data_IF_730742852102
#
_entry.id   IF_730742852102
#
_cell.length_a   1.000
_cell.length_b   1.000
_cell.length_c   1.000
_cell.angle_alpha   90.00
_cell.angle_beta   90.00
_cell.angle_gamma   90.00
#
_symmetry.space_group_name_H-M   'P 1'
#
loop_
_entity.id
_entity.type
_entity.pdbx_description
1 polymer ?
#
# COMPACT_ATOMS: atom_id res chain seq x y z
N UNK A 1 3.02 17.56 -9.29
CA UNK A 1 3.86 16.72 -8.72
C UNK A 1 4.25 17.57 -7.57
N UNK A 2 4.22 16.20 -6.54
CA UNK A 2 5.15 17.01 -5.32
C UNK A 2 6.52 16.32 -5.83
N UNK A 3 6.57 17.45 -6.01
CA UNK A 3 8.14 17.99 -6.94
C UNK A 3 9.52 17.64 -6.04
N UNK A 4 8.93 17.63 -4.63
CA UNK A 4 10.41 17.11 -3.59
C UNK A 4 10.00 16.02 -3.22
N UNK A 5 9.18 14.86 -3.67
CA UNK A 5 9.26 13.34 -3.84
C UNK A 5 10.58 12.91 -3.72
N UNK A 6 11.05 12.09 -2.56
CA UNK A 6 12.08 11.40 -2.87
C UNK A 6 11.67 9.85 -3.43
N UNK A 7 12.33 9.89 -4.79
CA UNK A 7 12.73 8.72 -5.66
C UNK A 7 12.93 7.33 -4.77
N UNK A 8 13.74 7.69 -4.04
CA UNK A 8 14.21 6.54 -3.00
C UNK A 8 13.19 5.50 -2.81
N UNK A 9 11.85 6.19 -2.57
CA UNK A 9 10.74 5.57 -1.95
C UNK A 9 10.46 4.56 -2.89
N UNK A 10 10.47 4.09 -3.96
CA UNK A 10 10.63 3.02 -5.34
C UNK A 10 11.23 2.04 -4.83
N UNK A 11 11.93 2.05 -3.79
CA UNK A 11 12.68 0.97 -3.95
C UNK A 11 12.32 0.55 -2.30
N UNK A 12 11.44 0.86 -1.74
CA UNK A 12 11.19 0.51 -0.27
C UNK A 12 10.03 -0.25 -0.05
N UNK A 13 10.11 -0.55 1.12
CA UNK A 13 8.60 -1.32 1.51
C UNK A 13 8.06 -1.21 3.53
N UNK A 14 6.85 -1.21 2.63
CA UNK A 14 6.06 -0.70 3.43
C UNK A 14 5.19 -2.34 4.39
N UNK A 15 5.62 -2.19 5.43
CA UNK A 15 4.38 -3.17 6.15
C UNK A 15 3.30 -2.83 7.02
N UNK A 16 2.10 -3.09 6.40
CA UNK A 16 1.09 -2.53 7.08
C UNK A 16 0.95 -3.27 8.16
N UNK A 17 0.06 -2.56 9.35
CA UNK A 17 -0.48 -3.16 10.80
C UNK A 17 -1.88 -2.67 10.98
N UNK A 18 -2.29 -3.35 11.64
CA UNK A 18 -3.12 -3.79 12.05
C UNK A 18 -3.37 -3.91 13.34
N UNK A 19 -3.43 -3.06 14.30
CA UNK A 19 -2.83 -2.82 15.96
C UNK A 19 -3.63 -4.23 16.00
N UNK A 20 -5.03 -4.07 16.51
CA UNK A 20 -5.84 -4.89 17.08
C UNK A 20 -5.68 -6.38 16.41
N UNK A 21 -5.25 -6.63 15.28
CA UNK A 21 -4.90 -7.76 14.66
C UNK A 21 -3.55 -8.62 14.73
N UNK A 22 -2.69 -7.41 15.05
CA UNK A 22 -1.39 -8.05 14.75
C UNK A 22 -0.79 -9.16 16.09
N UNK A 23 -0.84 -9.05 17.11
CA UNK A 23 -0.82 -9.60 18.28
C UNK A 23 -2.05 -10.11 18.76
N UNK A 24 -2.18 -11.25 19.96
CA UNK A 24 -3.60 -11.77 20.61
C UNK A 24 -3.58 -10.68 21.56
N UNK A 25 -2.76 -10.20 22.19
CA UNK A 25 -2.85 -8.81 23.03
C UNK A 25 -3.58 -7.27 22.21
N UNK A 26 -3.48 -7.32 20.76
CA UNK A 26 -3.84 -6.15 20.13
C UNK A 26 -3.32 -4.83 20.60
N UNK A 27 -2.36 -4.74 21.12
CA UNK A 27 -1.95 -3.51 21.86
C UNK A 27 -0.30 -2.94 21.16
N UNK A 28 -0.59 -1.51 21.56
CA UNK A 28 0.83 -0.69 20.67
C UNK A 28 2.53 -1.41 21.33
N UNK A 29 1.83 -1.82 22.95
CA UNK A 29 3.62 -2.53 23.10
C UNK A 29 3.45 -3.63 23.07
N UNK A 30 2.58 -4.47 22.64
CA UNK A 30 2.86 -6.01 22.51
C UNK A 30 3.20 -6.22 20.98
N UNK A 31 3.65 -4.86 20.04
CA UNK A 31 3.93 -5.12 18.29
C UNK A 31 5.55 -4.90 19.05
N UNK A 32 6.04 -3.85 19.88
CA UNK A 32 7.74 -3.71 20.23
C UNK A 32 8.69 -5.10 19.93
N UNK A 33 8.04 -6.09 20.87
CA UNK A 33 9.24 -6.99 20.47
C UNK A 33 9.32 -8.21 19.12
N UNK A 34 8.21 -7.68 18.08
CA UNK A 34 8.21 -8.52 16.60
C UNK A 34 9.18 -7.39 15.38
N UNK A 35 9.64 -6.33 16.09
CA UNK A 35 9.81 -5.17 15.46
C UNK A 35 11.36 -5.56 14.80
N UNK A 36 12.32 -6.57 15.39
CA UNK A 36 13.47 -6.94 14.89
C UNK A 36 13.15 -8.51 13.73
N UNK A 37 11.68 -8.90 13.91
CA UNK A 37 11.72 -9.90 12.79
C UNK A 37 11.23 -8.89 11.71
N UNK A 38 10.13 -8.04 11.85
CA UNK A 38 9.46 -7.27 10.87
C UNK A 38 10.62 -6.52 9.84
N UNK A 39 11.45 -5.97 10.60
CA UNK A 39 12.63 -5.39 9.90
C UNK A 39 13.79 -6.51 9.46
N UNK A 40 13.67 -7.90 9.51
CA UNK A 40 14.87 -8.81 9.39
C UNK A 40 14.42 -9.39 7.82
N UNK A 41 13.19 -9.03 7.33
CA UNK A 41 12.41 -9.55 5.83
C UNK A 41 13.13 -8.03 4.76
N UNK A 42 13.22 -6.75 5.37
CA UNK A 42 13.23 -5.37 4.51
C UNK A 42 12.74 -4.33 4.37
N UNK A 43 11.94 -4.67 5.40
CA UNK A 43 10.85 -3.20 6.17
C UNK A 43 11.75 -2.08 6.23
N UNK A 44 11.01 -0.84 5.50
CA UNK A 44 11.28 0.60 5.77
C UNK A 44 10.50 1.23 6.36
N UNK A 45 9.54 0.77 6.04
CA UNK A 45 8.38 1.92 6.80
C UNK A 45 7.04 1.04 7.35
N UNK A 46 7.07 1.32 8.58
CA UNK A 46 5.85 0.57 8.98
C UNK A 46 4.15 1.23 9.01
N UNK A 47 3.14 1.00 8.82
CA UNK A 47 2.21 1.55 7.94
C UNK A 47 0.92 1.24 9.35
N UNK A 48 1.11 1.84 10.28
CA UNK A 48 -0.50 1.56 10.97
C UNK A 48 -2.00 1.78 10.60
N UNK A 49 -2.72 1.08 10.39
CA UNK A 49 -3.92 1.28 10.10
C UNK A 49 -4.85 2.20 11.31
N UNK A 50 -5.50 2.80 11.39
CA UNK A 50 -6.54 3.59 11.96
C UNK A 50 -6.38 3.79 12.97
N UNK A 51 -5.75 4.42 14.27
CA UNK A 51 -4.98 4.24 15.69
C UNK A 51 -5.77 5.38 16.65
N UNK A 52 -6.98 5.80 16.18
CA UNK A 52 -7.95 6.65 16.56
C UNK A 52 -9.10 6.28 17.30
N UNK A 53 -9.07 6.66 18.47
CA UNK A 53 -10.81 6.04 18.73
C UNK A 53 -11.47 5.85 18.08
N UNK A 54 -12.48 4.63 18.08
CA UNK A 54 -13.66 4.45 17.05
C UNK A 54 -15.00 4.78 17.99
N UNK A 55 -16.19 4.86 17.15
CA UNK A 55 -17.29 5.34 17.21
C UNK A 55 -18.43 4.38 17.64
N UNK A 56 -19.59 4.76 18.23
CA UNK A 56 -19.78 3.66 19.19
C UNK A 56 -21.17 3.85 18.36
N UNK A 57 -21.78 5.08 18.21
CA UNK A 57 -23.46 4.85 17.31
C UNK A 57 -23.38 4.50 16.01
N UNK A 58 -23.80 3.30 15.94
CA UNK A 58 -24.16 3.00 14.34
C UNK A 58 -22.91 2.03 13.86
N UNK A 59 -22.34 1.54 14.67
CA UNK A 59 -21.07 0.68 14.88
C UNK A 59 -21.11 -0.90 14.05
N UNK A 60 -20.68 -1.10 13.10
CA UNK A 60 -20.51 -2.50 12.56
C UNK A 60 -19.50 -3.93 13.27
N UNK A 61 -19.71 -4.51 13.57
CA UNK A 61 -19.74 -5.51 14.69
C UNK A 61 -19.43 -5.46 16.43
N UNK A 62 -18.70 -6.07 16.95
CA UNK A 62 -18.72 -6.06 17.96
C UNK A 62 -17.61 -4.60 19.09
N UNK A 63 -16.34 -4.96 17.79
CA UNK A 63 -15.48 -3.17 18.33
C UNK A 63 -15.74 -2.28 17.47
N UNK A 64 -16.20 -2.45 16.46
CA UNK A 64 -16.45 -1.13 15.38
C UNK A 64 -15.08 -1.03 14.48
N UNK A 65 -15.70 -0.03 13.30
CA UNK A 65 -14.47 -0.06 12.01
C UNK A 65 -13.62 0.81 12.54
N UNK A 66 -12.58 0.61 12.18
CA UNK A 66 -11.06 1.38 12.68
C UNK A 66 -11.38 2.80 11.67
N UNK A 67 -12.34 3.04 10.87
CA UNK A 67 -12.21 4.16 9.68
C UNK A 67 -13.44 4.62 10.21
N UNK A 68 -14.55 4.47 11.37
CA UNK A 68 -15.43 5.41 12.30
C UNK A 68 -14.49 5.86 12.88
N UNK A 69 -13.59 7.12 12.75
CA UNK A 69 -12.86 7.66 13.23
C UNK A 69 -13.78 8.35 14.56
N UNK A 70 -13.84 8.51 15.94
CA UNK A 70 -14.34 9.33 17.04
C UNK A 70 -13.36 10.77 17.26
N UNK A 71 -11.91 10.55 17.38
CA UNK A 71 -11.25 11.75 17.54
C UNK A 71 -10.42 11.49 16.83
N UNK A 72 -9.58 12.41 16.20
CA UNK A 72 -8.15 12.69 15.13
C UNK A 72 -7.00 13.32 15.88
N UNK A 73 -7.35 13.49 17.45
CA UNK A 73 -6.26 13.83 18.02
C UNK A 73 -5.75 12.96 19.45
N UNK A 74 -6.45 11.56 19.38
CA UNK A 74 -6.33 10.67 20.53
C UNK A 74 -6.27 9.66 19.67
N UNK A 75 -5.93 8.65 20.37
CA UNK A 75 -5.28 7.15 20.45
C UNK A 75 -6.60 6.07 20.97
N UNK A 76 -6.54 5.29 20.15
CA UNK A 76 -7.55 4.22 21.12
C UNK A 76 -6.86 3.48 22.10
N UNK A 77 -7.99 3.74 23.37
CA UNK A 77 -7.47 3.30 24.72
C UNK A 77 -7.55 1.93 24.48
N UNK A 78 -8.06 0.64 23.53
CA UNK A 78 -7.64 -0.32 23.24
C UNK A 78 -6.54 -0.60 23.43
N UNK A 79 -5.91 0.25 22.32
CA UNK A 79 -4.90 -0.25 21.83
C UNK A 79 -3.61 0.20 22.69
N UNK A 80 -3.96 1.06 23.36
CA UNK A 80 -3.15 1.88 24.83
C UNK A 80 -2.81 3.33 24.73
N UNK A 81 -2.06 4.04 25.48
CA UNK A 81 -2.05 5.05 25.60
C UNK A 81 -0.89 6.19 24.59
N UNK A 82 -0.98 6.99 24.67
CA UNK A 82 -0.27 8.00 23.91
C UNK A 82 1.09 7.53 23.99
N UNK A 83 1.98 7.48 25.34
CA UNK A 83 2.77 6.96 25.69
C UNK A 83 3.54 6.05 24.82
N UNK A 84 2.69 5.11 24.83
CA UNK A 84 2.40 3.73 24.39
C UNK A 84 2.69 3.87 22.93
N UNK A 85 2.17 4.36 22.16
CA UNK A 85 2.15 4.41 20.41
C UNK A 85 3.79 5.79 20.44
N UNK A 86 4.21 6.71 21.30
CA UNK A 86 5.17 7.13 21.35
C UNK A 86 6.70 6.11 21.65
N UNK A 87 6.32 5.64 22.36
CA UNK A 87 7.59 4.45 22.33
C UNK A 87 7.65 3.47 21.65
N UNK A 88 6.62 2.96 21.06
CA UNK A 88 6.49 2.22 19.51
C UNK A 88 7.28 2.25 18.79
N UNK A 89 7.29 3.83 18.48
CA UNK A 89 7.46 4.76 17.16
C UNK A 89 9.07 5.01 17.90
N UNK A 90 9.34 5.46 18.91
CA UNK A 90 11.17 5.15 18.97
C UNK A 90 11.59 4.28 18.77
N UNK A 91 10.67 3.36 19.24
CA UNK A 91 11.58 1.78 19.02
C UNK A 91 11.46 1.46 17.10
N UNK A 92 10.71 1.77 16.63
CA UNK A 92 10.82 1.77 15.00
C UNK A 92 11.78 2.96 14.56
N UNK A 93 12.12 3.49 15.23
CA UNK A 93 13.32 4.63 14.73
C UNK A 93 14.89 4.01 15.00
N UNK A 94 14.39 3.47 16.33
CA UNK A 94 15.98 2.83 16.92
C UNK A 94 15.94 1.57 15.67
N UNK A 95 15.28 1.20 15.38
CA UNK A 95 15.66 -0.24 14.07
C UNK A 95 15.97 0.90 12.78
N UNK A 96 15.63 1.92 12.42
CA UNK A 96 16.04 2.68 11.23
C UNK A 96 14.80 2.16 10.02
N UNK A 97 13.66 1.91 10.97
CA UNK A 97 12.28 2.50 9.97
C UNK A 97 11.44 3.91 10.25
N UNK A 98 10.71 3.50 9.60
CA UNK A 98 9.98 4.90 9.48
C UNK A 98 8.56 4.30 10.06
N UNK A 99 7.72 5.44 10.78
CA UNK A 99 6.26 5.20 11.13
C UNK A 99 4.66 5.38 10.02
N UNK A 100 4.28 5.46 10.18
CA UNK A 100 3.47 6.19 9.02
C UNK A 100 1.80 5.87 9.79
N UNK A 101 0.62 6.35 9.95
CA UNK A 101 -0.43 6.30 10.44
C UNK A 101 -1.51 6.39 9.34
N UNK A 102 -2.76 5.52 9.23
CA UNK A 102 -3.49 5.82 8.99
C UNK A 102 -4.40 7.50 8.87
N UNK A 103 -4.93 8.64 8.14
CA UNK A 103 -5.84 9.51 8.48
C UNK A 103 -6.77 9.62 7.39
N UNK A 104 -8.40 9.92 8.69
CA UNK A 104 -9.61 9.24 7.56
C UNK A 104 -9.98 10.68 7.74
N UNK A 105 -10.22 11.33 6.60
CA UNK A 105 -10.23 12.80 6.30
C UNK A 105 -11.63 13.16 5.71
N UNK A 106 -12.18 11.78 4.61
CA UNK A 106 -13.61 12.09 4.19
C UNK A 106 -14.60 11.79 5.21
N UNK A 107 -14.85 11.31 6.42
CA UNK A 107 -15.78 10.66 7.26
C UNK A 107 -15.35 10.68 8.64
N UNK A 108 -16.39 10.37 9.27
CA UNK A 108 -16.54 10.40 11.08
C UNK A 108 -17.67 9.54 11.56
N UNK A 109 -17.43 8.89 12.84
CA UNK A 109 -18.52 8.47 13.16
C UNK A 109 -19.43 9.36 13.72
N UNK A 110 -20.74 9.26 13.61
CA UNK A 110 -21.73 9.91 14.44
C UNK A 110 -21.58 10.95 15.49
N UNK A 111 -21.05 9.81 16.56
CA UNK A 111 -20.73 10.11 17.61
C UNK A 111 -19.47 10.91 17.93
N UNK A 112 -18.60 11.38 16.99
CA UNK A 112 -17.28 11.90 16.60
C UNK A 112 -17.40 13.01 17.72
N UNK A 113 -16.10 13.65 18.31
CA UNK A 113 -15.64 14.95 18.98
C UNK A 113 -15.91 16.06 18.02
N UNK A 114 -15.64 15.77 16.82
CA UNK A 114 -15.71 17.20 16.12
C UNK A 114 -16.81 17.53 15.32
N UNK A 115 -17.89 16.62 15.39
CA UNK A 115 -19.41 16.45 15.63
C UNK A 115 -20.31 16.73 16.61
N UNK A 116 -19.62 16.32 17.76
CA UNK A 116 -20.87 17.07 19.06
C UNK A 116 -20.24 18.74 19.07
N UNK A 117 -18.87 19.15 18.67
CA UNK A 117 -18.42 20.46 18.62
C UNK A 117 -18.10 21.72 17.08
N UNK A 118 -18.51 20.99 16.31
CA UNK A 118 -18.85 21.90 15.54
C UNK A 118 -19.55 21.36 14.00
N UNK A 119 -20.89 20.77 14.61
CA UNK A 119 -21.88 20.29 13.76
C UNK A 119 -21.95 21.02 12.12
N UNK A 120 -21.52 22.10 12.10
CA UNK A 120 -21.15 22.82 10.56
C UNK A 120 -20.36 22.56 9.43
N UNK A 121 -19.63 21.05 9.94
CA UNK A 121 -18.52 20.74 9.06
C UNK A 121 -18.66 19.59 8.47
N UNK A 122 -20.03 19.21 8.82
CA UNK A 122 -20.53 17.63 8.01
C UNK A 122 -21.50 18.03 7.08
N UNK A 123 -21.53 17.41 6.05
CA UNK A 123 -22.51 17.08 5.20
C UNK A 123 -23.84 16.22 5.76
N UNK A 124 -24.86 17.30 5.47
CA UNK A 124 -26.23 17.38 5.95
C UNK A 124 -27.50 16.99 4.43
N UNK A 125 -28.11 15.56 4.81
CA UNK A 125 -29.13 15.56 3.93
C UNK A 125 -29.93 16.49 3.34
N UNK A 126 -31.16 16.52 2.58
CA UNK A 126 -32.24 17.51 2.31
C UNK A 126 -32.98 17.65 3.40
N UNK A 127 -33.21 16.78 4.72
CA UNK A 127 -33.57 16.52 6.22
C UNK A 127 -33.06 17.78 7.05
N UNK A 128 -31.99 18.32 6.91
CA UNK A 128 -31.33 18.55 7.70
C UNK A 128 -30.48 17.80 8.48
N UNK A 129 -30.21 16.43 8.76
CA UNK A 129 -29.43 15.17 9.23
C UNK A 129 -28.13 15.33 8.84
N UNK A 130 -27.69 14.66 9.62
CA UNK A 130 -25.93 14.95 9.35
C UNK A 130 -25.95 13.16 8.24
N UNK A 131 -25.18 13.11 7.44
CA UNK A 131 -25.31 11.76 6.63
C UNK A 131 -23.94 11.37 5.91
N UNK A 132 -24.17 10.15 5.13
CA UNK A 132 -23.34 9.74 4.19
C UNK A 132 -23.70 9.98 2.48
N UNK A 133 -23.11 10.01 1.59
CA UNK A 133 -23.62 10.20 0.13
C UNK A 133 -22.96 9.08 -0.55
N UNK A 134 -22.07 8.47 0.17
CA UNK A 134 -21.83 6.29 -0.40
C UNK A 134 -22.85 5.39 0.69
N UNK A 135 -23.80 5.27 0.19
CA UNK A 135 -25.14 4.04 0.99
C UNK A 135 -24.06 3.27 1.78
N UNK A 136 -23.48 2.90 1.63
CA UNK A 136 -23.05 1.33 2.27
C UNK A 136 -22.40 1.63 3.32
N UNK A 137 -21.93 3.03 3.92
CA UNK A 137 -21.20 3.09 5.27
C UNK A 137 -21.48 3.41 6.46
N UNK A 138 -22.68 3.28 6.40
CA UNK A 138 -23.83 3.07 7.48
C UNK A 138 -23.55 3.70 8.89
N UNK A 139 -22.38 3.69 9.10
CA UNK A 139 -21.59 3.33 10.71
C UNK A 139 -20.61 5.11 10.72
N UNK A 140 -20.37 6.26 9.49
CA UNK A 140 -20.12 7.48 9.07
C UNK A 140 -20.61 8.04 8.74
N UNK A 141 -20.58 9.82 9.23
CA UNK A 141 -21.15 11.04 9.00
C UNK A 141 -19.97 11.40 7.80
N UNK A 142 -20.36 12.17 6.72
CA UNK A 142 -19.38 13.06 6.03
C UNK A 142 -18.89 14.56 5.89
N UNK A 143 -17.52 14.55 6.03
CA UNK A 143 -17.25 15.90 6.07
C UNK A 143 -17.44 16.84 5.26
N UNK A 144 -17.77 18.21 5.17
CA UNK A 144 -18.52 19.12 4.25
C UNK A 144 -16.94 20.16 3.68
N UNK A 145 -16.25 20.26 3.19
CA UNK A 145 -15.10 21.11 2.60
C UNK A 145 -15.26 22.25 2.07
N UNK A 146 -16.33 22.39 1.75
CA UNK A 146 -16.80 23.84 1.59
C UNK A 146 -16.57 24.57 2.58
N UNK A 147 -16.54 24.13 4.24
CA UNK A 147 -16.35 24.79 5.11
C UNK A 147 -14.66 24.99 5.11
N UNK A 148 -14.55 25.99 4.87
CA UNK A 148 -12.75 26.21 5.08
C UNK A 148 -12.14 26.44 6.78
N UNK A 149 -12.97 26.35 7.40
CA UNK A 149 -12.73 26.38 9.16
C UNK A 149 -12.51 24.92 9.70
N UNK A 150 -12.93 24.10 8.55
CA UNK A 150 -12.45 22.53 8.97
C UNK A 150 -11.17 22.08 8.59
N UNK A 151 -10.65 23.29 7.35
CA UNK A 151 -9.64 22.68 6.96
C UNK A 151 -8.25 22.92 7.80
N UNK A 152 -8.71 23.78 8.58
CA UNK A 152 -7.70 24.70 9.90
C UNK A 152 -7.58 23.71 10.81
N UNK A 153 -8.90 22.85 11.13
CA UNK A 153 -8.84 22.06 12.51
C UNK A 153 -8.41 20.56 11.75
N UNK A 154 -8.11 20.31 10.83
CA UNK A 154 -7.50 19.06 9.54
C UNK A 154 -5.85 18.87 9.90
N UNK A 155 -5.81 20.39 9.27
CA UNK A 155 -4.44 20.66 9.09
C UNK A 155 -3.52 21.07 10.67
N UNK A 156 -4.39 21.53 11.37
CA UNK A 156 -3.73 21.36 12.85
C UNK A 156 -3.38 19.83 13.27
N UNK A 157 -4.64 19.12 13.16
CA UNK A 157 -4.24 17.76 13.43
C UNK A 157 -3.02 17.04 13.10
N UNK A 158 -3.26 17.11 11.41
CA UNK A 158 -1.87 17.00 10.70
C UNK A 158 -0.72 17.19 11.36
N UNK A 159 -0.66 17.98 11.58
CA UNK A 159 0.93 18.94 12.17
C UNK A 159 1.38 18.56 13.82
N UNK A 160 0.13 18.34 14.62
CA UNK A 160 0.33 17.54 15.60
C UNK A 160 0.81 15.77 15.23
N UNK A 161 0.32 15.18 14.61
CA UNK A 161 0.61 13.92 14.02
C UNK A 161 2.36 13.90 13.30
N UNK A 162 2.53 14.72 12.65
CA UNK A 162 3.55 14.99 11.88
C UNK A 162 5.06 15.34 12.78
N UNK A 163 4.59 15.70 14.14
CA UNK A 163 5.80 16.17 15.02
C UNK A 163 5.90 14.65 15.74
N UNK A 164 5.21 13.56 15.70
CA UNK A 164 5.64 11.67 16.26
C UNK A 164 5.63 11.31 15.00
N UNK A 165 5.63 11.03 13.51
CA UNK A 165 5.60 10.18 12.81
C UNK A 165 5.91 10.79 11.94
N UNK A 166 6.66 9.81 10.84
CA UNK A 166 7.73 10.09 9.68
C UNK A 166 6.10 10.16 8.18
N UNK A 167 4.78 9.61 8.60
CA UNK A 167 4.07 9.83 7.70
C UNK A 167 2.57 9.56 7.69
N UNK A 168 1.92 10.16 6.09
CA UNK A 168 0.36 9.68 6.70
C UNK A 168 -0.34 8.70 5.37
N UNK A 169 -1.09 7.97 5.29
CA UNK A 169 -1.50 7.37 4.52
C UNK A 169 -2.84 7.64 4.60
N UNK A 170 -3.58 8.31 3.41
CA UNK A 170 -4.46 9.31 3.70
C UNK A 170 -5.71 8.36 3.04
N UNK A 171 -6.75 8.46 3.85
CA UNK A 171 -8.25 6.97 3.59
C UNK A 171 -8.70 7.75 2.50
N UNK A 172 -9.21 7.08 1.73
CA UNK A 172 -10.25 7.84 0.25
C UNK A 172 -9.93 9.27 -0.49
N UNK A 173 -8.33 9.30 -0.30
CA UNK A 173 -7.76 10.52 -0.55
C UNK A 173 -8.45 11.67 -1.49
N UNK A 174 -8.96 10.67 -2.55
CA UNK A 174 -9.48 11.07 -3.84
C UNK A 174 -10.56 11.68 -3.61
N UNK A 175 -11.71 11.08 -2.46
CA UNK A 175 -12.78 11.98 -2.18
C UNK A 175 -12.68 13.31 -1.67
N UNK A 176 -11.59 13.90 -1.07
CA UNK A 176 -11.14 15.08 -0.84
C UNK A 176 -10.37 16.47 -1.61
N UNK A 177 -10.58 17.71 -1.32
CA UNK A 177 -10.50 18.22 -2.29
C UNK A 177 -8.75 18.31 -2.44
N UNK A 178 -8.56 18.44 -3.46
CA UNK A 178 -7.11 18.48 -3.70
C UNK A 178 -6.46 19.52 -3.19
N UNK A 179 -6.84 21.17 -3.18
CA UNK A 179 -6.95 22.24 -2.90
C UNK A 179 -6.26 22.18 -1.28
N UNK A 180 -7.11 21.13 -0.70
CA UNK A 180 -6.80 20.66 1.06
C UNK A 180 -6.09 20.02 1.48
N UNK A 181 -5.35 19.08 0.43
CA UNK A 181 -4.35 18.41 0.28
C UNK A 181 -3.07 19.09 0.25
N UNK A 182 -3.37 20.10 -0.65
CA UNK A 182 -1.96 21.07 -0.69
C UNK A 182 -1.70 21.97 0.30
N UNK A 183 -2.66 22.48 0.69
CA UNK A 183 -2.50 23.29 1.46
C UNK A 183 -2.32 22.44 3.18
N UNK A 184 -2.60 21.61 3.41
CA UNK A 184 -2.34 20.25 4.37
C UNK A 184 -0.61 20.21 4.33
N UNK A 185 -0.44 19.63 3.19
CA UNK A 185 1.59 19.07 2.98
C UNK A 185 2.37 20.71 2.89
N UNK A 186 1.59 21.67 2.24
CA UNK A 186 2.56 22.91 2.74
C UNK A 186 2.72 23.18 4.09
N UNK A 187 1.72 23.24 5.02
CA UNK A 187 1.53 23.50 6.65
C UNK A 187 2.45 21.94 7.51
N UNK A 188 2.50 21.32 6.43
CA UNK A 188 3.15 20.02 7.26
C UNK A 188 4.56 19.92 7.30
N UNK A 189 5.32 20.47 6.23
CA UNK A 189 6.09 20.54 5.44
C UNK A 189 7.07 21.75 6.61
N UNK A 190 6.21 22.46 7.49
CA UNK A 190 7.13 23.14 8.11
C UNK A 190 7.50 22.54 9.77
N UNK A 191 6.52 21.62 10.21
CA UNK A 191 7.16 20.68 11.12
C UNK A 191 8.16 18.96 10.62
N UNK A 192 7.48 18.87 9.37
CA UNK A 192 8.35 17.70 9.57
C UNK A 192 8.26 17.90 7.37
N UNK A 193 9.57 18.43 7.35
CA UNK A 193 9.70 18.38 5.89
C UNK A 193 10.04 17.09 5.07
N UNK A 194 10.43 15.77 6.12
CA UNK A 194 10.47 14.54 5.41
C UNK A 194 9.56 13.47 5.26
N UNK A 195 8.27 14.69 5.79
CA UNK A 195 7.02 13.53 6.17
C UNK A 195 6.66 13.33 4.60
N UNK A 196 6.26 11.70 4.55
CA UNK A 196 5.80 10.79 3.42
C UNK A 196 4.02 10.91 3.50
N UNK A 197 3.76 11.00 1.83
CA UNK A 197 2.09 10.81 1.65
C UNK A 197 1.47 10.00 0.84
N UNK A 198 1.28 8.81 1.54
CA UNK A 198 0.45 8.07 0.34
C UNK A 198 -1.37 8.39 0.58
N UNK A 199 -1.56 8.32 -0.72
CA UNK A 199 -3.11 8.33 -1.35
C UNK A 199 -3.71 7.15 -1.45
N UNK A 200 -4.63 6.84 -0.63
CA UNK A 200 -5.02 5.84 -1.23
C UNK A 200 -6.41 6.82 -2.30
N UNK A 201 -5.92 6.16 -3.49
CA UNK A 201 -6.52 6.27 -4.78
C UNK A 201 -8.02 5.33 -4.71
N UNK A 202 -9.07 5.82 -5.81
CA UNK A 202 -10.10 4.68 -5.43
C UNK A 202 -10.15 4.27 -7.23
N UNK A 203 -10.68 3.21 -7.12
CA UNK A 203 -11.01 2.53 -8.49
C UNK A 203 -12.15 3.36 -9.45
N UNK A 204 -11.72 2.81 -10.47
CA UNK A 204 -12.59 3.73 -11.86
C UNK A 204 -13.69 3.66 -11.56
N UNK A 205 -14.34 2.30 -11.18
CA UNK A 205 -15.88 2.66 -11.14
C UNK A 205 -16.57 3.53 -10.20
N UNK A 206 -15.75 3.20 -8.76
CA UNK A 206 -16.06 4.21 -7.46
C UNK A 206 -16.09 5.75 -7.97
N UNK A 207 -14.99 6.19 -8.69
CA UNK A 207 -14.51 7.32 -9.22
C UNK A 207 -15.23 7.90 -10.16
N UNK A 208 -16.12 7.26 -10.54
CA UNK A 208 -17.16 7.66 -11.67
C UNK A 208 -18.39 7.99 -10.51
N UNK A 209 -18.65 7.11 -9.73
CA UNK A 209 -20.04 6.88 -8.82
C UNK A 209 -19.64 8.06 -7.74
N UNK A 210 -18.38 8.27 -7.14
CA UNK A 210 -17.92 9.89 -6.23
C UNK A 210 -17.95 11.17 -7.09
N UNK A 211 -17.92 11.03 -8.36
CA UNK A 211 -18.37 12.19 -8.51
C UNK A 211 -20.03 12.40 -9.07
N UNK A 212 -20.33 12.10 -9.08
CA UNK A 212 -22.33 11.80 -9.94
C UNK A 212 -22.66 12.12 -8.02
N UNK A 213 -22.01 12.01 -6.94
CA UNK A 213 -22.28 11.98 -5.90
C UNK A 213 -22.17 13.50 -5.29
N UNK A 214 -20.82 14.34 -5.87
CA UNK A 214 -20.33 15.65 -5.56
C UNK A 214 -19.10 15.41 -5.03
N UNK A 215 -18.25 14.28 -5.06
CA UNK A 215 -16.89 14.28 -4.46
C UNK A 215 -15.96 15.00 -5.43
N UNK A 216 -15.08 15.21 -4.91
CA UNK A 216 -13.93 15.80 -5.66
C UNK A 216 -13.23 14.87 -6.97
N UNK A 217 -13.34 13.41 -5.99
CA UNK A 217 -12.68 12.29 -6.88
C UNK A 217 -12.07 12.94 -8.05
N UNK A 218 -10.75 13.40 -7.11
CA UNK A 218 -9.42 13.42 -7.77
C UNK A 218 -8.80 12.48 -8.64
N UNK A 219 -8.32 12.51 -9.37
CA UNK A 219 -7.48 11.87 -10.38
C UNK A 219 -6.14 11.40 -10.21
N UNK A 220 -5.59 10.63 -10.11
CA UNK A 220 -4.05 9.97 -9.90
C UNK A 220 -3.32 10.89 -10.47
N UNK A 221 -3.40 11.38 -11.72
CA UNK A 221 -2.59 12.46 -12.43
C UNK A 221 -2.56 13.98 -11.61
N UNK A 222 -3.46 14.22 -10.85
CA UNK A 222 -3.89 15.42 -9.86
C UNK A 222 -2.87 15.04 -8.71
N UNK A 223 -3.48 13.97 -7.96
CA UNK A 223 -2.88 13.02 -6.71
C UNK A 223 -1.55 13.58 -6.58
N UNK A 224 -0.59 13.10 -7.66
CA UNK A 224 0.82 13.24 -7.81
C UNK A 224 1.38 14.42 -7.64
N UNK A 225 0.71 15.46 -7.78
CA UNK A 225 1.16 16.77 -7.51
C UNK A 225 1.11 17.37 -6.05
N UNK A 226 0.39 16.21 -4.99
CA UNK A 226 0.32 16.43 -3.66
C UNK A 226 0.85 15.45 -2.83
N UNK A 227 0.52 14.12 -3.52
CA UNK A 227 1.19 12.85 -2.50
C UNK A 227 2.66 12.18 -3.00
N UNK A 228 3.54 11.81 -2.94
CA UNK A 228 4.74 11.13 -2.41
C UNK A 228 4.64 9.54 -3.85
N UNK A 229 2.99 8.95 -3.08
CA UNK A 229 2.63 7.62 -3.32
C UNK A 229 1.30 7.26 -3.37
N UNK A 230 1.17 6.79 -3.83
CA UNK A 230 -0.69 6.44 -4.45
C UNK A 230 -0.92 4.90 -4.94
N UNK A 231 -2.06 4.33 -4.33
CA UNK A 231 -2.28 2.65 -4.52
C UNK A 231 -2.55 2.69 -6.06
N UNK A 232 -1.96 1.63 -6.38
CA UNK A 232 -2.29 1.19 -7.77
C UNK A 232 -3.96 0.83 -8.13
N UNK A 233 -4.85 1.27 -7.68
CA UNK A 233 -6.34 1.45 -8.25
C UNK A 233 -7.32 1.91 -9.01
N UNK A 234 -6.23 2.65 -9.89
CA UNK A 234 -6.91 3.16 -11.55
C UNK A 234 -5.99 1.23 -11.98
N UNK A 235 -5.56 0.49 -11.88
CA UNK A 235 -5.42 -0.95 -12.54
C UNK A 235 -6.27 -2.14 -11.82
N UNK A 236 -6.46 -2.01 -10.71
CA UNK A 236 -6.67 -3.29 -9.85
C UNK A 236 -7.80 -3.73 -10.29
N UNK A 237 -8.91 -3.12 -10.43
CA UNK A 237 -10.28 -3.96 -11.53
C UNK A 237 -9.67 -5.10 -12.37
N UNK A 238 -8.36 -4.83 -13.33
CA UNK A 238 -7.73 -5.81 -14.05
C UNK A 238 -7.22 -6.76 -13.28
N UNK A 239 -5.95 -6.11 -12.08
CA UNK A 239 -5.47 -7.12 -11.69
C UNK A 239 -6.30 -7.85 -11.06
N UNK A 240 -7.75 -8.25 -10.37
CA UNK A 240 -8.46 -9.15 -9.85
C UNK A 240 -9.39 -9.79 -10.91
N UNK A 241 -9.87 -9.10 -12.35
CA UNK A 241 -9.48 -10.19 -13.19
C UNK A 241 -9.03 -10.84 -13.84
N UNK A 242 -7.64 -10.86 -13.46
CA UNK A 242 -6.48 -11.67 -14.06
C UNK A 242 -6.50 -12.55 -12.34
N UNK A 243 -6.56 -12.12 -11.14
CA UNK A 243 -6.48 -13.33 -10.19
C UNK A 243 -7.48 -14.67 -10.11
N UNK A 244 -8.78 -14.03 -11.13
CA UNK A 244 -9.82 -15.10 -10.85
C UNK A 244 -9.70 -15.67 -12.56
N UNK A 245 -9.04 -15.51 -12.97
CA UNK A 245 -8.81 -15.99 -14.72
C UNK A 245 -9.61 -15.39 -15.58
N UNK A 246 -10.03 -14.27 -15.52
CA UNK A 246 -11.30 -13.42 -16.40
C UNK A 246 -10.53 -12.55 -16.99
N UNK A 247 -9.05 -12.28 -17.10
CA UNK A 247 -8.99 -11.89 -18.36
C UNK A 247 -6.75 -12.46 -18.50
N UNK A 248 -6.66 -12.23 -19.82
CA UNK A 248 -5.27 -12.57 -19.93
C UNK A 248 -4.21 -11.79 -19.20
N UNK A 249 -3.06 -12.00 -18.76
CA UNK A 249 -1.84 -11.56 -18.07
C UNK A 249 -1.58 -10.74 -18.98
N UNK A 250 -1.44 -10.67 -20.44
CA UNK A 250 -1.05 -9.45 -21.34
C UNK A 250 -1.77 -8.16 -21.13
N UNK A 251 -3.03 -7.97 -20.63
CA UNK A 251 -3.67 -7.24 -20.31
C UNK A 251 -3.40 -6.64 -19.21
N UNK A 252 -2.87 -7.42 -18.27
CA UNK A 252 -2.19 -6.52 -17.16
C UNK A 252 -0.75 -6.26 -17.28
N UNK A 253 0.22 -6.46 -18.35
CA UNK A 253 1.08 -6.10 -18.46
C UNK A 253 1.26 -4.82 -19.32
N UNK A 254 -0.13 -4.93 -19.63
CA UNK A 254 -0.37 -3.68 -21.05
C UNK A 254 -0.73 -2.34 -20.42
N UNK A 255 -1.69 -2.35 -19.20
CA UNK A 255 -1.51 -1.57 -17.96
C UNK A 255 -0.57 -1.05 -17.00
N UNK A 256 0.37 -2.02 -16.41
CA UNK A 256 1.58 -1.54 -16.01
C UNK A 256 2.17 -0.53 -17.19
N UNK A 257 2.41 -1.36 -18.08
CA UNK A 257 2.93 -0.46 -19.41
C UNK A 257 2.26 1.23 -19.61
N UNK A 258 1.07 0.88 -20.08
CA UNK A 258 0.46 2.25 -20.20
C UNK A 258 0.54 3.83 -18.81
N UNK A 259 0.84 3.08 -17.03
CA UNK A 259 1.32 4.12 -16.53
C UNK A 259 2.37 4.99 -17.05
N UNK A 260 3.22 4.17 -17.48
CA UNK A 260 4.50 4.39 -17.41
C UNK A 260 4.69 5.28 -18.58
N UNK A 261 3.33 5.66 -19.46
CA UNK A 261 3.42 6.64 -20.57
C UNK A 261 2.56 7.73 -20.36
N UNK A 262 1.48 6.98 -19.16
CA UNK A 262 0.70 8.90 -18.78
C UNK A 262 0.65 9.33 -17.76
N UNK A 263 1.86 8.76 -16.53
CA UNK A 263 1.95 9.55 -15.73
C UNK A 263 3.42 10.01 -15.50
N UNK A 264 4.05 11.11 -14.61
CA UNK A 264 5.24 11.47 -14.58
C UNK A 264 6.45 10.68 -14.54
N UNK A 265 7.13 11.27 -14.87
CA UNK A 265 8.91 10.35 -14.66
C UNK A 265 9.03 9.80 -13.23
N UNK A 266 8.84 10.31 -12.28
CA UNK A 266 8.94 9.97 -10.54
C UNK A 266 7.35 9.28 -10.32
N UNK A 267 6.37 8.81 -10.85
CA UNK A 267 5.16 8.50 -10.11
C UNK A 267 5.69 7.16 -9.30
N UNK A 268 5.24 7.34 -8.36
CA UNK A 268 5.01 6.30 -6.87
C UNK A 268 3.98 5.37 -7.15
N UNK A 269 3.64 4.28 -7.17
CA UNK A 269 2.56 3.29 -7.08
C UNK A 269 3.22 2.74 -6.03
N UNK A 270 2.05 2.04 -4.76
CA UNK A 270 2.51 1.28 -3.75
C UNK A 270 1.53 0.18 -4.15
N UNK A 271 2.48 -1.03 -4.70
CA UNK A 271 1.85 -2.24 -5.28
C UNK A 271 2.11 -3.25 -4.07
N UNK A 272 1.06 -4.10 -4.00
CA UNK A 272 0.06 -5.10 -3.46
C UNK A 272 -0.87 -6.15 -3.80
N UNK A 273 -0.06 -7.44 -2.98
CA UNK A 273 -0.98 -8.79 -4.19
C UNK A 273 -2.18 -8.46 -3.09
N UNK A 274 -1.84 -8.10 -1.95
CA UNK A 274 -3.21 -8.18 -0.67
C UNK A 274 -3.14 -7.06 -0.16
N UNK A 275 -4.08 -7.00 0.81
CA UNK A 275 -4.38 -5.83 1.58
C UNK A 275 -5.51 -5.90 2.55
N UNK A 276 -5.68 -4.69 3.42
CA UNK A 276 -7.04 -5.15 4.57
C UNK A 276 -8.40 -4.86 4.07
N UNK A 277 -8.55 -4.68 2.66
CA UNK A 277 -9.71 -4.74 1.70
C UNK A 277 -9.65 -5.53 1.09
N UNK A 278 -8.75 -6.19 0.55
CA UNK A 278 -9.05 -7.22 -0.20
C UNK A 278 -8.62 -8.54 0.43
N UNK A 279 -8.85 -9.64 -0.87
CA UNK A 279 -8.43 -11.41 -0.41
C UNK A 279 -7.21 -11.43 0.00
N UNK A 280 -6.74 -12.39 1.06
CA UNK A 280 -5.50 -12.51 1.36
C UNK A 280 -5.19 -13.77 0.05
N UNK A 281 -4.12 -12.96 -0.92
CA UNK A 281 -3.30 -13.83 -2.12
C UNK A 281 -3.34 -15.30 -1.81
N UNK A 282 -3.19 -15.60 -0.60
CA UNK A 282 -2.84 -17.57 -0.58
C UNK A 282 -4.11 -17.74 -0.28
N UNK A 283 -5.41 -17.21 0.11
CA UNK A 283 -6.32 -17.73 -0.34
C UNK A 283 -6.92 -17.97 -1.62
N UNK A 284 -6.23 -16.98 -2.93
CA UNK A 284 -6.43 -17.26 -3.68
C UNK A 284 -5.59 -18.44 -4.85
N UNK A 285 -4.39 -18.12 -4.86
CA UNK A 285 -3.10 -18.89 -4.95
C UNK A 285 -2.79 -19.44 -4.11
N UNK A 286 -3.18 -20.67 -4.26
CA UNK A 286 -3.34 -21.94 -2.94
C UNK A 286 -1.97 -22.95 -3.10
N UNK A 287 -1.14 -22.96 -4.79
CA UNK A 287 -0.06 -23.48 -5.03
C UNK A 287 1.33 -22.43 -4.37
N UNK A 288 2.16 -23.15 -4.09
CA UNK A 288 3.10 -22.66 -3.40
C UNK A 288 4.53 -22.29 -4.25
N UNK A 289 4.80 -22.71 -5.28
CA UNK A 289 5.98 -22.50 -6.65
C UNK A 289 5.08 -21.29 -7.13
N UNK A 290 3.84 -21.24 -7.63
CA UNK A 290 3.23 -19.90 -8.05
C UNK A 290 3.31 -18.96 -6.90
N UNK A 291 3.03 -19.21 -5.98
CA UNK A 291 2.44 -17.99 -4.64
C UNK A 291 4.02 -17.33 -4.58
N UNK A 292 5.66 -17.90 -4.66
CA UNK A 292 6.27 -17.56 -4.90
C UNK A 292 6.83 -16.79 -5.94
N UNK A 293 6.40 -17.06 -7.18
CA UNK A 293 6.70 -16.50 -8.41
C UNK A 293 5.51 -15.01 -8.24
N UNK A 294 4.87 -14.52 -7.93
CA UNK A 294 3.32 -13.38 -7.33
C UNK A 294 4.61 -12.73 -6.42
N UNK A 295 4.68 -13.17 -5.04
CA UNK A 295 5.86 -12.42 -4.83
C UNK A 295 7.38 -11.84 -4.41
N UNK A 296 7.72 -12.77 -5.95
CA UNK A 296 9.01 -12.17 -6.48
C UNK A 296 8.70 -10.91 -7.35
N UNK A 297 7.74 -11.22 -8.12
CA UNK A 297 6.98 -10.39 -9.42
C UNK A 297 6.33 -8.84 -8.69
N UNK A 298 6.34 -9.08 -7.24
CA UNK A 298 5.06 -8.01 -6.41
C UNK A 298 6.93 -7.08 -6.12
N UNK A 299 8.18 -7.63 -5.98
CA UNK A 299 9.33 -6.71 -5.49
C UNK A 299 9.85 -6.18 -6.81
N UNK A 300 9.66 -6.84 -7.53
CA UNK A 300 10.41 -6.28 -9.36
C UNK A 300 9.30 -4.94 -9.48
N UNK A 301 8.02 -5.35 -9.38
CA UNK A 301 7.24 -3.91 -10.16
C UNK A 301 7.97 -2.62 -9.43
N UNK A 302 7.84 -1.63 -10.68
CA UNK A 302 7.89 -0.35 -10.25
C UNK A 302 7.63 0.00 -9.51
N UNK A 303 7.60 0.74 -8.08
CA UNK A 303 7.14 1.46 -7.10
C UNK A 303 7.10 0.77 -5.35
N UNK A 304 7.25 1.47 -4.34
CA UNK A 304 6.87 0.67 -3.21
C UNK A 304 6.51 -0.37 -3.13
N UNK A 305 7.13 -1.23 -2.82
CA UNK A 305 6.05 -2.74 -2.31
C UNK A 305 5.33 -2.91 -0.63
N UNK A 306 4.19 -3.35 -0.76
CA UNK A 306 3.44 -3.33 0.28
C UNK A 306 3.49 -4.56 0.90
N UNK A 307 3.31 -4.91 2.16
CA UNK A 307 3.27 -6.47 2.56
C UNK A 307 2.48 -6.12 3.70
N UNK A 308 1.27 -6.94 3.59
CA UNK A 308 0.16 -7.15 4.63
C UNK A 308 0.40 -7.89 5.80
N UNK A 309 0.63 -7.50 6.86
CA UNK A 309 0.75 -8.36 7.90
C UNK A 309 -0.24 -9.73 7.78
N UNK A 310 1.03 -10.92 8.24
CA UNK A 310 0.71 -12.27 8.17
C UNK A 310 0.86 -12.65 6.40
N UNK A 311 0.73 -11.71 5.41
CA UNK A 311 1.29 -12.22 4.15
C UNK A 311 2.92 -13.36 3.89
N UNK A 312 3.81 -12.82 5.03
CA UNK A 312 5.06 -13.45 5.32
C UNK A 312 4.99 -14.74 5.82
N UNK A 313 3.40 -14.97 6.14
CA UNK A 313 3.38 -16.47 6.58
C UNK A 313 1.72 -17.07 5.99
N UNK A 314 2.05 -16.79 4.45
CA UNK A 314 1.04 -16.81 3.57
C UNK A 314 -0.21 -17.07 4.28
N UNK A 315 -1.08 -16.61 5.07
CA UNK A 315 -1.68 -16.88 6.21
C UNK A 315 -2.82 -16.37 4.68
N UNK A 316 -4.09 -17.09 4.96
CA UNK A 316 -5.28 -17.52 4.02
C UNK A 316 -6.50 -16.51 4.76
N UNK A 317 -6.51 -16.04 6.04
CA UNK A 317 -7.42 -15.73 6.48
C UNK A 317 -7.26 -13.89 6.80
N UNK A 318 -8.16 -13.17 5.84
CA UNK A 318 -8.32 -12.07 6.09
C UNK A 318 -9.32 -11.73 7.61
N UNK A 319 -8.48 -10.86 8.01
CA UNK A 319 -8.50 -10.55 9.20
C UNK A 319 -10.24 -9.75 9.60
N UNK A 320 -10.92 -9.96 10.33
CA UNK A 320 -12.11 -8.91 10.59
C UNK A 320 -11.64 -7.71 10.99
N UNK A 321 -12.24 -6.48 10.29
CA UNK A 321 -12.08 -4.68 10.71
C UNK A 321 -13.05 -4.74 12.14
N UNK A 322 -13.71 -5.56 12.30
CA UNK A 322 -15.07 -5.37 13.32
C UNK A 322 -14.69 -6.29 14.84
N UNK A 323 -13.72 -7.27 14.31
CA UNK A 323 -13.56 -8.12 15.75
C UNK A 323 -12.28 -8.27 15.54
N UNK A 324 -11.99 -8.41 17.15
CA UNK A 324 -10.28 -9.27 17.00
C UNK A 324 -9.81 -10.67 16.69
N UNK A 325 -9.43 -10.51 15.49
CA UNK A 325 -8.68 -11.71 14.94
C UNK A 325 -7.54 -11.71 14.46
N UNK A 326 -6.82 -12.28 15.58
CA UNK A 326 -5.16 -12.15 15.22
C UNK A 326 -4.94 -12.86 14.08
N UNK A 327 -3.52 -12.60 13.35
CA UNK A 327 -2.73 -12.66 11.64
C UNK A 327 -2.61 -14.37 12.45
N UNK A 328 -2.95 -15.49 11.58
CA UNK A 328 -2.36 -16.90 11.78
C UNK A 328 -0.43 -16.98 11.54
N UNK A 329 -0.06 -17.01 12.05
CA UNK A 329 1.22 -17.18 11.83
C UNK A 329 2.16 -18.88 12.09
N UNK A 330 0.81 -19.54 12.50
CA UNK A 330 1.30 -20.83 12.09
C UNK A 330 0.68 -21.63 10.99
N UNK A 331 0.99 -21.00 10.04
CA UNK A 331 0.22 -21.49 8.72
C UNK A 331 1.37 -22.84 7.97
N UNK A 332 2.68 -22.98 8.74
CA UNK A 332 3.60 -24.18 8.35
C UNK A 332 4.54 -23.37 7.10
N UNK A 333 3.98 -22.14 6.81
CA UNK A 333 4.46 -21.42 5.71
C UNK A 333 5.32 -20.30 6.05
N UNK A 334 6.53 -20.38 5.43
CA UNK A 334 7.60 -18.71 5.89
C UNK A 334 8.18 -18.45 4.73
N UNK A 335 7.57 -17.60 3.97
CA UNK A 335 8.23 -16.26 2.84
C UNK A 335 9.17 -15.46 3.44
N UNK A 336 9.61 -15.09 4.79
CA UNK A 336 10.45 -14.24 4.78
C UNK A 336 12.20 -14.91 4.46
N UNK A 337 12.39 -15.53 4.10
CA UNK A 337 13.87 -15.72 4.00
C UNK A 337 13.77 -15.08 2.38
N UNK A 338 12.64 -15.28 1.95
CA UNK A 338 12.21 -14.87 0.07
C UNK A 338 12.39 -13.77 0.18
N UNK A 339 11.41 -12.52 0.94
CA UNK A 339 11.24 -11.34 0.93
C UNK A 339 12.66 -10.64 1.34
N UNK A 340 12.86 -11.22 2.47
CA UNK A 340 14.39 -10.47 2.62
C UNK A 340 15.53 -10.96 1.77
N UNK A 341 15.25 -11.57 0.69
CA UNK A 341 16.38 -11.69 -0.87
C UNK A 341 16.07 -10.74 -1.86
N UNK A 342 14.66 -10.28 -1.90
CA UNK A 342 14.24 -9.87 -2.46
C UNK A 342 13.81 -8.37 -2.01
N UNK A 343 13.73 -7.85 -1.21
CA UNK A 343 13.87 -6.79 -0.35
C UNK A 343 15.35 -6.06 -0.69
N UNK A 344 16.52 -7.01 -0.31
CA UNK A 344 17.95 -6.78 -0.65
C UNK A 344 18.27 -6.55 -1.90
N UNK A 345 17.92 -7.43 -2.82
CA UNK A 345 17.73 -7.20 -4.50
C UNK A 345 17.05 -5.81 -4.84
N UNK A 346 15.99 -5.75 -4.47
CA UNK A 346 14.80 -4.31 -4.96
C UNK A 346 16.22 -3.06 -4.89
N UNK A 347 16.66 -3.31 -3.51
CA UNK A 347 17.58 -1.99 -2.78
C UNK A 347 18.66 -1.49 -3.35
N UNK A 348 19.04 -2.84 -4.09
CA UNK A 348 20.77 -3.06 -4.69
C UNK A 348 20.54 -2.99 -6.50
N UNK A 349 19.40 -3.62 -7.03
CA UNK A 349 19.38 -3.45 -8.29
C UNK A 349 18.47 -2.32 -8.85
N UNK A 350 17.43 -2.08 -8.62
CA UNK A 350 16.75 -0.85 -9.09
C UNK A 350 17.38 0.78 -8.40
N UNK A 351 16.73 1.55 -8.57
CA UNK A 351 16.36 2.97 -8.49
C UNK A 351 15.02 3.84 -8.72
N UNK A 352 15.26 4.80 -8.12
CA UNK A 352 13.71 5.76 -8.54
C UNK A 352 13.93 6.18 -9.81
N UNK A 353 14.88 5.96 -10.50
CA UNK A 353 14.91 6.96 -12.24
C UNK A 353 14.61 5.98 -13.41
N UNK A 354 14.83 4.15 -12.72
CA UNK A 354 15.02 3.45 -13.20
C UNK A 354 13.05 3.15 -14.62
N UNK A 355 13.35 3.17 -15.76
CA UNK A 355 12.32 3.18 -16.78
C UNK A 355 11.68 1.43 -16.31
N UNK A 356 10.44 1.20 -17.03
CA UNK A 356 9.85 -0.08 -17.15
C UNK A 356 9.31 -0.74 -18.13
N UNK A 357 9.71 -1.90 -18.07
CA UNK A 357 8.70 -2.47 -19.09
C UNK A 357 8.18 -4.20 -19.23
N UNK A 358 6.61 -4.49 -19.46
CA UNK A 358 6.41 -5.56 -19.06
C UNK A 358 5.96 -6.31 -20.42
N UNK A 359 6.38 -7.64 -20.20
CA UNK A 359 5.49 -8.49 -21.42
C UNK A 359 5.26 -9.94 -20.66
N UNK A 360 3.71 -10.66 -21.57
CA UNK A 360 3.60 -11.55 -20.74
C UNK A 360 3.31 -12.80 -22.02
N UNK A 361 3.31 -13.97 -22.07
CA UNK A 361 2.79 -15.45 -22.43
C UNK A 361 1.93 -15.70 -21.82
N UNK A 362 0.88 -15.29 -22.13
CA UNK A 362 -0.85 -15.82 -22.09
C UNK A 362 -0.69 -17.07 -21.78
N UNK A 363 -0.47 -17.99 -22.80
CA UNK A 363 -0.63 -19.71 -22.64
C UNK A 363 -0.25 -19.62 -21.63
N UNK A 364 1.32 -19.57 -21.05
CA UNK A 364 2.24 -20.22 -19.83
C UNK A 364 1.63 -19.79 -18.80
N UNK A 365 0.76 -18.49 -18.73
CA UNK A 365 0.56 -17.52 -17.51
C UNK A 365 2.03 -16.78 -16.68
N UNK A 366 3.22 -16.53 -17.87
CA UNK A 366 4.46 -16.27 -17.73
C UNK A 366 4.61 -15.02 -17.92
N UNK A 367 5.26 -14.13 -17.46
CA UNK A 367 6.03 -12.58 -17.43
C UNK A 367 7.22 -12.37 -17.58
N UNK A 368 7.28 -11.42 -18.30
CA UNK A 368 9.02 -11.13 -18.69
C UNK A 368 9.21 -9.76 -18.34
N UNK A 369 9.52 -9.24 -17.33
CA UNK A 369 9.39 -7.25 -17.23
C UNK A 369 10.87 -6.94 -16.87
N UNK A 370 10.75 -5.65 -17.00
CA UNK A 370 12.45 -5.12 -17.37
C UNK A 370 12.64 -3.74 -16.59
N UNK A 371 13.60 -3.83 -15.81
CA UNK A 371 14.12 -2.42 -15.50
C UNK A 371 15.74 -2.05 -15.80
N UNK A 372 15.49 -0.84 -16.50
CA UNK A 372 16.37 -0.39 -17.16
C UNK A 372 16.93 1.14 -17.39
N UNK A 373 18.32 1.27 -16.99
CA UNK A 373 18.47 2.66 -16.27
C UNK A 373 19.69 2.70 -17.27
N UNK A 374 20.39 3.86 -17.46
CA UNK A 374 21.92 3.96 -18.23
C UNK A 374 22.79 3.08 -17.66
N UNK A 375 23.16 2.76 -16.65
CA UNK A 375 23.69 1.60 -15.69
C UNK A 375 23.53 0.66 -15.96
N UNK A 376 22.14 -0.23 -15.81
CA UNK A 376 21.96 -1.20 -15.75
C UNK A 376 20.46 -2.14 -16.72
N UNK A 377 20.53 -2.92 -16.77
CA UNK A 377 19.33 -4.01 -17.30
C UNK A 377 18.98 -4.78 -16.47
N UNK A 378 18.06 -4.62 -15.93
CA UNK A 378 17.27 -6.37 -14.76
C UNK A 378 16.33 -6.48 -16.02
N UNK A 379 16.16 -7.93 -15.55
CA UNK A 379 15.46 -8.81 -16.27
C UNK A 379 14.68 -9.57 -15.22
N UNK A 380 13.41 -9.24 -15.08
CA UNK A 380 12.63 -10.42 -13.90
C UNK A 380 11.54 -11.46 -15.14
N UNK A 381 12.05 -12.64 -14.35
CA UNK A 381 11.16 -13.72 -15.31
C UNK A 381 10.21 -14.62 -13.80
N UNK A 382 9.00 -14.73 -14.32
CA UNK A 382 7.65 -14.89 -13.40
C UNK A 382 6.87 -16.16 -13.97
N UNK A 383 6.76 -16.99 -13.70
CA UNK A 383 6.40 -18.43 -13.85
C UNK A 383 5.16 -18.44 -12.93
N UNK A 384 3.96 -17.51 -13.04
CA UNK A 384 2.71 -17.73 -12.25
C UNK A 384 2.25 -18.59 -11.82
N UNK A 385 1.96 -19.80 -12.56
CA UNK A 385 1.79 -20.99 -12.56
C UNK A 385 3.13 -22.09 -11.85
N UNK A 386 4.02 -21.93 -11.49
CA UNK A 386 4.87 -22.32 -11.29
C UNK A 386 5.70 -23.40 -12.19
N UNK A 387 5.19 -23.57 -13.58
CA UNK A 387 5.57 -24.36 -14.64
C UNK A 387 7.13 -23.87 -15.08
N UNK A 388 7.88 -24.93 -16.02
CA UNK A 388 9.06 -24.69 -16.79
C UNK A 388 8.94 -24.36 -17.89
N UNK A 389 9.58 -23.18 -18.34
CA UNK A 389 9.34 -23.62 -19.44
C UNK A 389 10.68 -22.52 -20.60
N UNK A 390 11.13 -22.54 -22.13
CA UNK A 390 11.80 -21.92 -22.40
C UNK A 390 11.44 -20.41 -22.96
N UNK A 391 12.28 -19.64 -22.59
CA UNK A 391 11.48 -18.26 -22.22
C UNK A 391 12.59 -17.17 -22.99
N UNK A 392 12.20 -16.24 -24.35
CA UNK A 392 12.69 -15.10 -24.96
C UNK A 392 12.88 -14.24 -23.54
N UNK A 393 14.26 -13.54 -23.81
CA UNK A 393 14.29 -12.96 -23.09
C UNK A 393 15.19 -11.61 -23.39
N UNK A 394 15.31 -10.26 -23.40
CA UNK A 394 16.03 -9.26 -23.92
C UNK A 394 17.48 -9.07 -23.15
N UNK A 395 18.11 -10.02 -22.91
CA UNK A 395 19.20 -10.28 -22.86
C UNK A 395 20.41 -10.45 -23.47
N UNK A 396 21.43 -10.12 -24.00
CA UNK A 396 22.41 -10.94 -24.61
C UNK A 396 22.67 -12.75 -24.19
N UNK A 397 23.41 -13.14 -24.72
CA UNK A 397 23.62 -14.31 -24.77
C UNK A 397 25.06 -14.25 -23.85
N UNK A 398 25.08 -15.05 -22.95
CA UNK A 398 25.86 -14.74 -21.71
C UNK A 398 25.64 -16.14 -20.47
N UNK A 399 25.99 -15.90 -19.26
CA UNK A 399 25.95 -16.74 -17.70
C UNK A 399 25.48 -14.96 -17.11
N UNK A 400 24.43 -15.47 -16.02
CA UNK A 400 24.07 -14.68 -15.29
C UNK A 400 23.28 -14.92 -14.04
N UNK A 401 23.88 -14.57 -12.57
CA UNK A 401 23.45 -14.65 -11.53
C UNK A 401 21.76 -14.59 -11.61
N UNK A 402 21.23 -15.12 -11.21
CA UNK A 402 20.03 -15.12 -10.46
C UNK A 402 20.06 -14.77 -9.11
N UNK A 403 19.76 -13.59 -8.55
CA UNK A 403 20.07 -12.91 -7.34
C UNK A 403 19.07 -12.89 -6.77
N UNK A 404 17.63 -13.95 -6.68
CA UNK A 404 16.75 -14.60 -6.19
C UNK A 404 17.05 -16.01 -5.64
N UNK A 405 17.86 -17.02 -6.79
CA UNK A 405 17.87 -17.96 -6.69
C UNK A 405 19.45 -18.36 -6.25
N UNK A 406 20.62 -17.30 -6.53
CA UNK A 406 21.62 -17.51 -6.54
C UNK A 406 22.31 -18.57 -7.26
N UNK A 407 21.85 -19.13 -8.24
CA UNK A 407 22.32 -20.23 -8.95
C UNK A 407 22.80 -19.19 -10.37
N UNK A 408 23.34 -19.89 -11.43
CA UNK A 408 24.24 -19.21 -12.67
C UNK A 408 22.96 -19.55 -14.04
N UNK A 409 22.24 -18.71 -14.39
CA UNK A 409 21.58 -19.45 -15.59
C UNK A 409 21.70 -18.37 -16.79
N UNK A 410 22.07 -19.27 -17.89
CA UNK A 410 22.28 -19.26 -19.30
C UNK A 410 21.48 -18.56 -20.49
N UNK A 411 21.96 -17.60 -21.18
CA UNK A 411 21.05 -17.32 -22.12
C UNK A 411 21.74 -17.35 -23.40
N UNK A 412 21.22 -18.27 -24.25
CA UNK A 412 21.37 -18.55 -25.60
C UNK A 412 20.48 -18.56 -26.89
N UNK A 413 20.63 -17.40 -27.82
CA UNK A 413 20.29 -17.10 -28.87
C UNK A 413 18.67 -16.33 -28.49
N UNK A 414 18.96 -15.33 -27.34
CA UNK A 414 18.04 -14.52 -26.82
C UNK A 414 17.03 -15.28 -25.95
N UNK A 415 17.59 -16.31 -25.59
CA UNK A 415 16.50 -17.10 -24.57
C UNK A 415 17.13 -17.91 -23.44
N UNK A 416 16.46 -18.10 -22.44
CA UNK A 416 16.83 -18.89 -21.34
C UNK A 416 15.85 -20.02 -20.86
N UNK A 417 16.13 -21.20 -20.23
CA UNK A 417 15.13 -21.97 -19.09
C UNK A 417 15.19 -21.47 -17.87
N UNK A 418 14.11 -21.53 -17.59
CA UNK A 418 12.98 -20.81 -16.45
C UNK A 418 12.96 -22.48 -15.55
N UNK A 419 13.47 -22.58 -14.78
CA UNK A 419 12.95 -24.46 -14.11
C UNK A 419 10.85 -24.05 -13.28
N UNK A 420 10.34 -23.11 -13.56
CA UNK A 420 9.67 -22.92 -12.80
C UNK A 420 9.49 -21.63 -11.24
N UNK A 421 10.83 -21.86 -11.07
CA UNK A 421 11.24 -20.74 -9.79
C UNK A 421 11.54 -19.49 -10.32
N UNK A 422 11.20 -18.13 -9.54
CA UNK A 422 11.46 -16.71 -10.25
C UNK A 422 12.81 -16.23 -10.72
N UNK A 423 13.20 -15.83 -11.52
CA UNK A 423 14.66 -15.57 -12.38
C UNK A 423 14.48 -13.90 -11.75
N UNK A 424 15.48 -13.21 -11.37
CA UNK A 424 16.24 -11.91 -11.22
C UNK A 424 17.12 -11.82 -11.93
N UNK A 425 17.59 -11.76 -13.20
CA UNK A 425 18.90 -11.46 -13.78
C UNK A 425 19.51 -9.79 -13.84
N UNK A 426 20.74 -9.63 -13.74
CA UNK A 426 20.66 -8.23 -14.36
C UNK A 426 22.18 -8.37 -15.27
N UNK A 427 22.56 -7.24 -16.43
CA UNK A 427 23.11 -6.89 -16.81
C UNK A 427 23.91 -5.55 -16.65
N UNK A 428 24.74 -5.52 -16.20
CA UNK A 428 25.31 -4.04 -16.24
C UNK A 428 25.78 -3.29 -17.13
N UNK A 429 25.76 -2.31 -17.93
CA UNK A 429 26.23 -1.30 -19.15
C UNK A 429 27.36 -0.71 -18.63
#
# INVERSE_FOLDING_TARGET
MAIDTDRGLQTQVIYSVYVRAHTPEGTFRAIIPDLDRIRSFGTDIIWFMPIHPIGVEGKKGSLGCPYANRDYRSVNPAYGTLEDFKALVDEIHARGMKAMIDVVYNHTSPDSVLYETHPEYFYHDAQGRPANRFGDWADVIDLDYSNRELWDYQIESLRYWAGIVDGFRCDVASMVPYGFWKAARTAVKQVNPACIWLAESIHLSMGCEARRLGFAAMRDSEAFDVFDLEYDYDIREVFDRLLHGRCPLSHWTDMLNYQEAIYPDNYNKMRCLENHDQPRIASIITDMEALVNWTAMLYFLKGTTLIYAGQEWADRHQPSLFEREPIDRETGMNLMPLMKKLAAAKKTLFTGEDSFWATADDARKLAVMERFSSRRHSVGVFSLLGESAKVKVPLPDGEYLNHIGGNTVRVEGGRLFCDGTPLLLCEEK
#
